data_IF_225059972770
#
_entry.id   IF_225059972770
#
_cell.length_a   1.000
_cell.length_b   1.000
_cell.length_c   1.000
_cell.angle_alpha   90.00
_cell.angle_beta   90.00
_cell.angle_gamma   90.00
#
_symmetry.space_group_name_H-M   'P 1'
#
loop_
_entity.id
_entity.type
_entity.pdbx_description
1 polymer ?
#
# COMPACT_ATOMS: atom_id res chain seq x y z
N UNK A 1 -10.93 7.05 -3.40
CA UNK A 1 -12.32 5.83 -3.56
C UNK A 1 -11.59 4.18 -3.57
N UNK A 2 -10.68 4.18 -3.68
CA UNK A 2 -9.61 3.07 -3.83
C UNK A 2 -9.89 1.93 -2.46
N UNK A 3 -9.46 2.86 -1.54
CA UNK A 3 -9.25 1.54 0.17
C UNK A 3 -10.15 1.31 0.24
N UNK A 4 -11.59 1.48 0.01
CA UNK A 4 -12.75 0.39 0.46
C UNK A 4 -13.11 -0.64 -0.47
N UNK A 5 -12.73 -0.94 -1.63
CA UNK A 5 -12.64 -2.01 -2.34
C UNK A 5 -12.03 -3.25 -1.82
N UNK A 6 -10.43 -2.86 -1.62
CA UNK A 6 -9.71 -3.61 -0.91
C UNK A 6 -10.15 -4.96 -0.04
N UNK A 7 -11.03 -3.57 1.12
CA UNK A 7 -11.82 -4.73 2.45
C UNK A 7 -12.66 -5.86 2.03
N UNK A 8 -13.29 -5.78 1.38
CA UNK A 8 -14.27 -6.11 0.47
C UNK A 8 -14.13 -7.58 -0.13
N UNK A 9 -12.69 -7.43 -1.22
CA UNK A 9 -12.00 -8.32 -1.86
C UNK A 9 -11.12 -8.95 -1.09
N UNK A 10 -10.58 -8.65 0.02
CA UNK A 10 -10.43 -9.34 1.03
C UNK A 10 -11.26 -10.20 1.83
N UNK A 11 -12.19 -10.00 2.20
CA UNK A 11 -13.36 -10.79 2.68
C UNK A 11 -13.45 -11.73 1.95
N UNK A 12 -14.45 -11.63 0.72
CA UNK A 12 -14.53 -12.61 -0.35
C UNK A 12 -13.24 -13.76 -0.23
N UNK A 13 -11.39 -13.31 -0.21
CA UNK A 13 -10.51 -13.83 -0.39
C UNK A 13 -10.94 -14.62 0.64
N UNK A 14 -11.63 -14.98 2.00
CA UNK A 14 -11.38 -15.68 3.15
C UNK A 14 -12.47 -16.61 2.67
N UNK A 15 -13.57 -16.49 1.62
CA UNK A 15 -14.58 -17.31 1.72
C UNK A 15 -13.88 -18.68 1.59
N UNK A 16 -12.55 -18.78 0.63
CA UNK A 16 -12.40 -20.62 0.65
C UNK A 16 -11.13 -20.95 1.79
N UNK A 17 -10.93 -20.35 2.67
CA UNK A 17 -10.32 -20.75 3.83
C UNK A 17 -10.86 -21.57 5.22
N UNK A 18 -12.24 -21.47 4.83
CA UNK A 18 -13.10 -22.12 5.79
C UNK A 18 -13.20 -21.26 7.63
N UNK A 19 -11.69 -20.22 7.44
CA UNK A 19 -11.97 -19.12 8.90
C UNK A 19 -12.92 -17.87 8.13
N UNK A 20 -13.43 -17.15 9.24
CA UNK A 20 -13.93 -16.07 9.42
C UNK A 20 -12.69 -14.77 8.97
N UNK A 21 -12.61 -13.90 8.42
CA UNK A 21 -11.85 -12.89 7.91
C UNK A 21 -12.33 -12.08 9.50
N UNK A 22 -10.55 -12.23 9.86
CA UNK A 22 -10.86 -10.80 11.30
C UNK A 22 -9.80 -9.61 11.06
N UNK A 23 -10.55 -8.73 11.21
CA UNK A 23 -9.94 -7.08 11.47
C UNK A 23 -8.59 -7.14 12.30
N UNK A 24 -7.29 -7.23 11.74
CA UNK A 24 -6.35 -7.09 12.64
C UNK A 24 -5.93 -5.81 12.82
N UNK A 25 -5.34 -5.40 13.77
CA UNK A 25 -4.80 -4.01 13.48
C UNK A 25 -3.15 -4.16 12.97
N UNK A 26 -2.90 -3.51 12.17
CA UNK A 26 -1.72 -3.75 11.43
C UNK A 26 -0.59 -2.57 12.28
N UNK A 27 0.42 -3.25 12.86
CA UNK A 27 1.58 -2.59 13.84
C UNK A 27 2.29 -1.60 12.79
N UNK A 28 2.91 -1.95 11.83
CA UNK A 28 3.66 -1.94 10.29
C UNK A 28 2.83 -0.32 9.63
N UNK A 29 1.83 -0.64 9.00
CA UNK A 29 1.26 0.19 8.78
C UNK A 29 0.84 1.63 9.70
N UNK A 30 0.85 1.15 11.01
CA UNK A 30 0.32 2.42 11.99
C UNK A 30 2.06 3.20 12.14
N UNK A 31 3.03 2.17 12.50
CA UNK A 31 4.38 2.90 12.09
C UNK A 31 4.78 3.67 10.67
N UNK A 32 4.49 3.48 9.96
CA UNK A 32 4.34 4.50 8.48
C UNK A 32 3.74 5.50 8.59
N UNK A 33 2.51 5.36 9.09
CA UNK A 33 1.54 6.59 9.09
C UNK A 33 2.45 7.61 9.94
N UNK A 34 2.77 6.76 11.21
CA UNK A 34 3.31 7.78 12.48
C UNK A 34 4.66 8.58 11.92
N UNK A 35 5.27 7.66 11.12
CA UNK A 35 7.08 8.62 10.24
C UNK A 35 6.07 9.19 9.77
N UNK A 36 5.10 9.27 8.71
CA UNK A 36 4.64 10.53 7.81
C UNK A 36 3.88 11.37 8.62
N UNK A 37 3.55 11.26 9.67
CA UNK A 37 2.70 12.58 10.51
C UNK A 37 4.29 13.10 11.32
N UNK A 38 5.19 12.59 11.72
CA UNK A 38 5.97 12.70 12.39
C UNK A 38 7.01 14.04 11.39
N UNK A 39 7.16 13.31 10.33
CA UNK A 39 8.45 14.48 8.72
C UNK A 39 7.30 15.52 8.87
N UNK A 40 6.06 15.35 8.47
CA UNK A 40 5.34 15.83 8.18
C UNK A 40 5.27 17.28 8.97
N UNK A 41 5.50 17.52 10.23
CA UNK A 41 5.84 18.72 11.55
C UNK A 41 6.90 19.49 11.50
N UNK A 42 7.74 18.47 10.85
CA UNK A 42 9.10 19.27 10.47
C UNK A 42 8.80 20.61 9.92
N UNK A 43 9.85 21.95 9.94
CA UNK A 43 9.94 23.14 9.51
C UNK A 43 10.68 23.09 8.13
N UNK A 44 10.06 22.96 7.15
CA UNK A 44 10.75 22.38 5.27
C UNK A 44 10.04 23.26 4.75
N UNK A 45 10.18 23.64 3.64
CA UNK A 45 9.69 24.58 2.25
C UNK A 45 8.53 23.41 1.81
N UNK A 46 7.65 24.12 1.23
CA UNK A 46 6.76 23.67 0.30
C UNK A 46 7.03 22.13 -0.10
N UNK A 47 7.73 22.28 -0.92
CA UNK A 47 8.30 21.42 -2.28
C UNK A 47 9.06 20.02 -1.43
N UNK A 48 9.66 20.62 -0.18
CA UNK A 48 9.99 19.33 0.77
C UNK A 48 9.22 18.89 1.30
N UNK A 49 8.30 19.69 1.74
CA UNK A 49 6.91 18.83 2.28
C UNK A 49 6.20 17.52 1.37
N UNK A 50 5.88 18.15 0.31
CA UNK A 50 5.39 17.11 -0.80
C UNK A 50 6.71 16.18 -1.52
N UNK A 51 7.56 16.25 -1.50
CA UNK A 51 8.83 15.18 -1.69
C UNK A 51 8.59 14.07 -0.62
N UNK A 52 8.66 14.87 0.51
CA UNK A 52 8.48 13.62 1.97
C UNK A 52 7.62 13.29 1.91
N UNK A 53 5.85 13.83 1.73
CA UNK A 53 4.99 13.19 1.62
C UNK A 53 4.39 12.19 0.72
N UNK A 54 4.95 12.27 -0.93
CA UNK A 54 5.18 11.13 -2.10
C UNK A 54 6.00 10.20 -1.13
N UNK A 55 7.27 10.35 -0.57
CA UNK A 55 8.25 9.24 -0.15
C UNK A 55 7.59 8.30 0.88
N UNK A 56 6.65 8.64 1.69
CA UNK A 56 5.70 8.46 2.86
C UNK A 56 4.77 7.81 2.37
N UNK A 57 4.30 7.98 1.05
CA UNK A 57 3.18 7.37 0.35
C UNK A 57 3.94 6.10 -0.07
N UNK A 58 5.00 6.12 -0.75
CA UNK A 58 5.74 5.20 -1.77
C UNK A 58 6.35 3.69 -0.67
N UNK A 59 6.37 4.40 0.45
CA UNK A 59 6.80 3.08 1.81
C UNK A 59 5.67 2.39 1.94
N UNK A 60 4.40 3.21 2.15
CA UNK A 60 3.20 2.07 2.36
C UNK A 60 2.97 1.82 1.32
N UNK A 61 2.95 1.88 -0.29
CA UNK A 61 2.39 1.13 -1.62
C UNK A 61 3.42 -0.03 -1.12
N UNK A 62 4.50 0.25 -1.16
CA UNK A 62 5.89 -1.40 -0.91
C UNK A 62 5.08 -2.12 0.13
N UNK A 63 4.90 -1.66 1.67
CA UNK A 63 4.59 -2.92 2.31
C UNK A 63 3.20 -3.57 1.58
N UNK A 64 2.45 -2.77 1.27
CA UNK A 64 1.38 -3.59 0.72
C UNK A 64 1.87 -4.42 -0.56
N UNK A 65 2.67 -3.99 -1.00
CA UNK A 65 3.42 -5.17 -2.56
C UNK A 65 3.84 -6.24 -1.84
N UNK A 66 4.79 -6.08 -0.58
CA UNK A 66 5.24 -7.06 0.04
C UNK A 66 3.97 -8.27 0.61
N UNK A 67 3.70 -7.10 1.11
CA UNK A 67 2.58 -7.90 1.74
C UNK A 67 1.20 -9.14 0.90
N UNK A 68 0.77 -8.51 -0.10
CA UNK A 68 -0.10 -9.01 -1.65
C UNK A 68 0.89 -9.70 -2.31
N UNK A 69 2.07 -9.92 -2.23
CA UNK A 69 3.10 -10.78 -3.42
C UNK A 69 2.92 -12.19 -2.21
N UNK A 70 3.27 -11.99 -0.92
CA UNK A 70 3.38 -12.81 -0.38
C UNK A 70 1.80 -13.89 -0.14
N UNK A 71 0.94 -12.97 -0.17
CA UNK A 71 -0.40 -13.82 -0.12
C UNK A 71 -0.99 -14.41 -1.09
N UNK A 72 -0.56 -14.06 -2.11
CA UNK A 72 -0.73 -14.56 -3.36
C UNK A 72 -0.20 -16.13 -3.41
N UNK A 73 1.18 -15.75 -3.59
CA UNK A 73 1.87 -17.74 -3.04
C UNK A 73 1.25 -17.76 -2.72
N UNK A 74 0.94 -17.94 -1.17
CA UNK A 74 0.05 -18.27 -0.33
C UNK A 74 -1.07 -19.15 -0.82
N UNK A 75 -2.29 -18.30 -1.58
CA UNK A 75 -3.01 -18.42 -2.17
C UNK A 75 -3.04 -19.70 -3.35
N UNK A 76 -2.14 -19.20 -4.09
CA UNK A 76 -1.61 -20.14 -5.13
C UNK A 76 -1.28 -21.88 -4.36
N UNK A 77 -0.33 -21.67 -3.56
CA UNK A 77 0.52 -22.86 -3.31
C UNK A 77 -1.41 -24.11 -2.50
N UNK A 78 -1.93 -23.10 -1.65
CA UNK A 78 -3.00 -23.83 -0.97
C UNK A 78 -4.37 -24.44 -1.84
N UNK A 79 -4.25 -23.80 -3.19
CA UNK A 79 -5.46 -23.87 -4.45
C UNK A 79 -6.65 -22.54 -4.09
N UNK A 80 -6.31 -21.76 -3.41
CA UNK A 80 -7.56 -20.58 -3.12
C UNK A 80 -7.43 -19.54 -4.48
N UNK A 81 -7.93 -20.30 -5.89
CA UNK A 81 -8.01 -19.51 -7.09
C UNK A 81 -9.09 -18.27 -7.03
N UNK A 82 -10.06 -17.90 -6.29
CA UNK A 82 -10.45 -16.94 -5.89
C UNK A 82 -10.22 -15.53 -4.84
N UNK A 83 -9.23 -16.46 -4.11
CA UNK A 83 -8.25 -15.35 -3.30
C UNK A 83 -7.31 -14.80 -4.20
N UNK A 84 -6.79 -16.07 -4.32
CA UNK A 84 -5.63 -15.59 -5.58
C UNK A 84 -5.85 -14.64 -6.69
N UNK A 85 -6.86 -14.59 -7.21
CA UNK A 85 -7.80 -13.17 -8.71
C UNK A 85 -7.63 -12.36 -7.87
N UNK A 86 -8.37 -12.33 -6.73
CA UNK A 86 -8.49 -11.00 -5.86
C UNK A 86 -7.40 -10.35 -5.52
N UNK A 87 -6.27 -11.04 -4.89
CA UNK A 87 -5.16 -10.84 -4.09
C UNK A 87 -4.29 -9.92 -5.63
N UNK A 88 -4.16 -10.80 -6.46
CA UNK A 88 -3.29 -10.09 -7.76
C UNK A 88 -3.99 -8.40 -8.24
N UNK A 89 -5.44 -8.65 -8.54
CA UNK A 89 -6.09 -7.13 -8.25
C UNK A 89 -5.85 -6.09 -7.72
N UNK A 90 -5.56 -6.78 -6.28
CA UNK A 90 -5.12 -5.35 -5.35
C UNK A 90 -3.14 -5.24 -5.31
N UNK A 91 -2.51 -5.80 -5.67
CA UNK A 91 -1.15 -6.14 -5.93
C UNK A 91 -0.87 -4.84 -7.26
N UNK A 92 -1.66 -5.37 -8.29
CA UNK A 92 -1.38 -4.57 -9.56
C UNK A 92 -2.18 -3.16 -9.41
N UNK A 93 -3.11 -3.14 -8.39
CA UNK A 93 -3.68 -1.87 -8.14
C UNK A 93 -2.08 -0.95 -7.16
N UNK A 94 -1.90 -1.73 -6.29
CA UNK A 94 -0.86 -1.16 -5.21
C UNK A 94 0.35 -0.75 -6.11
N UNK A 95 0.60 -1.44 -7.10
CA UNK A 95 2.11 -1.14 -8.31
C UNK A 95 1.90 0.10 -9.30
N UNK A 96 0.46 0.02 -9.14
CA UNK A 96 0.07 1.08 -10.39
C UNK A 96 -0.07 2.62 -9.92
N UNK A 97 -0.26 2.52 -8.22
CA UNK A 97 -0.01 3.52 -7.35
C UNK A 97 1.00 4.03 -7.17
N UNK A 98 2.19 3.33 -6.78
CA UNK A 98 4.44 3.71 -6.53
C UNK A 98 4.44 4.15 -8.06
N UNK A 99 4.31 3.27 -9.41
CA UNK A 99 4.45 3.95 -10.68
C UNK A 99 3.47 5.24 -10.92
N UNK A 100 2.91 5.76 -10.26
CA UNK A 100 2.22 7.04 -10.17
C UNK A 100 2.67 8.38 -9.43
N UNK A 101 2.95 7.32 -8.26
CA UNK A 101 4.04 8.32 -7.08
C UNK A 101 5.43 8.98 -7.49
N UNK A 102 6.16 7.37 -8.33
CA UNK A 102 7.14 7.76 -8.58
C UNK A 102 7.34 8.95 -9.72
N UNK A 103 6.05 8.97 -11.14
CA UNK A 103 6.09 9.74 -12.04
C UNK A 103 5.99 11.20 -11.23
N UNK A 104 5.57 11.82 -10.33
CA UNK A 104 4.66 12.72 -9.79
C UNK A 104 6.21 12.90 -8.57
N UNK A 105 7.29 11.95 -8.52
CA UNK A 105 8.22 12.44 -7.46
C UNK A 105 9.60 12.67 -8.19
N UNK A 106 9.28 12.29 -9.46
CA UNK A 106 10.50 13.30 -10.65
C UNK A 106 9.84 14.74 -10.98
N UNK A 107 8.88 14.84 -11.08
CA UNK A 107 9.22 16.25 -10.64
C UNK A 107 9.03 17.47 -9.71
N UNK A 108 8.62 16.99 -8.39
CA UNK A 108 8.59 17.37 -7.34
C UNK A 108 10.13 17.39 -6.65
N UNK A 109 10.67 16.45 -6.62
CA UNK A 109 11.82 16.35 -6.21
C UNK A 109 13.21 17.13 -6.82
N UNK A 110 12.92 17.68 -8.24
CA UNK A 110 13.33 18.45 -9.00
C UNK A 110 13.34 19.97 -8.64
N UNK A 111 12.00 20.45 -8.10
CA UNK A 111 11.63 21.04 -7.53
C UNK A 111 12.46 21.61 -6.01
N UNK A 112 12.21 20.83 -5.26
CA UNK A 112 12.92 20.70 -3.67
C UNK A 112 14.51 20.69 -3.62
N UNK A 113 15.19 20.32 -4.84
CA UNK A 113 16.44 20.71 -4.97
C UNK A 113 17.05 21.69 -4.97
N UNK A 114 16.29 23.06 -5.81
CA UNK A 114 16.95 24.39 -5.80
C UNK A 114 16.84 25.45 -4.66
#
# INVERSE_FOLDING_TARGET
MAKKASSEDLRKAFTETAKAARAKTRKAMKGLIKEAEEMMKEKADNDVKDAVMIACAQKVEHYEIATYGTLCTWAEKLGYKNALKLLKQNIDEEESADKKLTEIARSINQEAMV
#
